data_IF_393629950626
#
_entry.id   IF_393629950626
#
_cell.length_a   1.000
_cell.length_b   1.000
_cell.length_c   1.000
_cell.angle_alpha   90.00
_cell.angle_beta   90.00
_cell.angle_gamma   90.00
#
_symmetry.space_group_name_H-M   'P 1'
#
loop_
_entity.id
_entity.type
_entity.pdbx_description
1 polymer ?
#
# COMPACT_ATOMS: atom_id res chain seq x y z
N UNK A 1 -2.66 9.67 35.42
CA UNK A 1 -1.86 8.82 35.39
C UNK A 1 -1.17 8.25 34.54
N UNK A 2 -0.31 8.98 33.85
CA UNK A 2 0.30 8.31 32.15
C UNK A 2 1.34 7.22 32.80
N UNK A 3 1.26 6.05 32.42
CA UNK A 3 2.10 5.01 32.68
C UNK A 3 3.20 5.18 31.53
N UNK A 4 4.54 5.78 31.78
CA UNK A 4 6.02 5.71 30.16
C UNK A 4 6.19 4.27 30.41
N UNK A 5 5.40 3.94 29.48
CA UNK A 5 5.66 2.38 28.56
C UNK A 5 7.32 2.19 28.18
N UNK A 6 7.91 1.34 28.90
CA UNK A 6 9.27 1.23 28.56
C UNK A 6 9.67 0.63 26.76
N UNK A 7 10.11 0.86 26.49
CA UNK A 7 10.68 0.76 24.53
C UNK A 7 9.88 -0.72 24.61
N UNK A 8 8.82 0.15 23.50
CA UNK A 8 7.73 -0.73 22.58
C UNK A 8 8.84 -1.54 20.90
N UNK A 9 9.57 -2.76 21.35
CA UNK A 9 9.87 -3.18 20.30
C UNK A 9 8.95 -2.79 19.13
N UNK A 10 9.54 -2.09 18.38
CA UNK A 10 9.46 -1.42 17.11
C UNK A 10 9.49 -2.74 15.91
N UNK A 11 8.40 -3.22 14.89
CA UNK A 11 8.19 -4.59 14.20
C UNK A 11 8.89 -3.29 13.09
N UNK A 12 9.22 -4.24 12.02
CA UNK A 12 8.91 -3.58 10.35
C UNK A 12 8.23 -4.91 9.64
N UNK A 13 7.39 -3.96 8.68
CA UNK A 13 6.77 -5.41 8.38
C UNK A 13 6.94 -4.41 6.68
N UNK A 14 6.66 -5.76 6.03
CA UNK A 14 6.72 -5.66 4.57
C UNK A 14 5.04 -5.99 3.92
N UNK A 15 4.81 -4.76 3.03
CA UNK A 15 3.57 -4.81 2.31
C UNK A 15 3.63 -4.83 1.16
N UNK A 16 3.65 -5.48 0.02
CA UNK A 16 3.65 -5.87 -1.34
C UNK A 16 2.83 -5.37 -1.74
N UNK A 17 2.51 -4.57 -3.06
CA UNK A 17 1.52 -4.45 -3.53
C UNK A 17 0.73 -5.59 -4.72
N UNK A 18 -0.27 -6.58 -4.32
CA UNK A 18 -0.79 -7.81 -4.96
C UNK A 18 -2.20 -7.05 -5.20
N UNK A 19 -3.08 -8.06 -5.90
CA UNK A 19 -4.55 -7.80 -6.18
C UNK A 19 -5.06 -8.29 -5.03
N UNK A 20 -4.46 -8.49 -3.61
CA UNK A 20 -5.39 -8.85 -2.16
C UNK A 20 -5.04 -7.96 -1.62
N UNK A 21 -3.83 -7.05 -1.99
CA UNK A 21 -3.36 -6.27 -0.61
C UNK A 21 -3.16 -4.13 -1.74
N UNK A 22 -3.98 -4.41 -2.46
CA UNK A 22 -4.39 -3.25 -3.02
C UNK A 22 -5.86 -2.96 -3.07
N UNK A 23 -6.28 -1.70 -2.70
CA UNK A 23 -7.65 -0.99 -4.01
C UNK A 23 -7.56 -0.37 -4.46
N UNK A 24 -8.17 -0.51 -5.36
CA UNK A 24 -7.78 0.30 -7.35
C UNK A 24 -9.22 1.53 -7.03
N UNK A 25 -8.63 2.78 -7.14
CA UNK A 25 -9.23 4.08 -7.23
C UNK A 25 -10.47 3.87 -6.75
N UNK A 26 -10.29 3.66 -5.29
CA UNK A 26 -11.08 4.13 -4.00
C UNK A 26 -10.87 3.89 -2.55
N UNK A 27 -11.54 4.57 -1.50
CA UNK A 27 -11.54 3.87 -0.40
C UNK A 27 -12.84 3.80 0.22
N UNK A 28 -12.66 2.36 1.34
CA UNK A 28 -13.17 2.24 1.95
C UNK A 28 -13.29 1.33 3.37
N UNK A 29 -14.10 2.50 4.27
CA UNK A 29 -14.35 2.51 5.34
C UNK A 29 -14.17 0.96 6.40
N UNK A 30 -14.65 0.14 5.82
CA UNK A 30 -15.28 -1.31 5.56
C UNK A 30 -14.43 -2.09 5.56
N UNK A 31 -13.54 -1.97 4.92
CA UNK A 31 -12.22 -3.22 3.58
C UNK A 31 -11.75 -3.60 5.15
N UNK A 32 -11.51 -4.73 4.88
CA UNK A 32 -10.45 -5.87 5.80
C UNK A 32 -8.89 -5.06 5.67
N UNK A 33 -8.25 -5.25 6.55
CA UNK A 33 -6.98 -4.57 6.65
C UNK A 33 -6.17 -5.22 5.93
N UNK A 34 -5.47 -4.68 5.20
CA UNK A 34 -4.19 -6.23 4.66
C UNK A 34 -3.22 -6.45 5.87
N UNK A 35 -2.90 -5.58 6.71
CA UNK A 35 -1.99 -6.08 7.90
C UNK A 35 -2.69 -4.82 8.93
N UNK A 36 -2.39 -5.27 10.36
CA UNK A 36 -2.27 -4.49 11.58
C UNK A 36 -1.13 -4.38 12.52
N UNK A 37 -0.99 -2.86 12.65
CA UNK A 37 0.54 -2.51 13.09
C UNK A 37 -0.14 -1.79 14.56
N UNK A 38 0.61 -1.50 15.33
CA UNK A 38 0.77 -0.79 16.31
C UNK A 38 1.44 0.10 16.14
N UNK A 39 1.79 1.19 17.35
CA UNK A 39 2.20 2.38 17.09
C UNK A 39 3.91 2.61 17.22
N UNK A 40 4.61 2.54 16.90
CA UNK A 40 5.66 3.18 16.73
C UNK A 40 6.15 1.96 15.41
N UNK A 41 5.64 0.92 14.78
CA UNK A 41 6.02 0.40 13.55
C UNK A 41 6.70 0.93 12.85
N UNK A 42 7.04 0.05 11.82
CA UNK A 42 7.59 0.65 10.78
C UNK A 42 6.99 -0.17 9.25
N UNK A 43 6.60 0.19 8.32
CA UNK A 43 5.76 -0.50 7.29
C UNK A 43 6.30 0.12 6.12
N UNK A 44 7.63 -0.90 4.91
CA UNK A 44 8.11 -0.96 3.75
C UNK A 44 6.62 -1.31 2.99
N UNK A 45 6.10 -0.04 2.22
CA UNK A 45 4.90 0.27 1.43
C UNK A 45 5.96 -0.18 0.15
N UNK A 46 5.10 -1.15 -0.64
CA UNK A 46 5.51 -1.37 -2.50
C UNK A 46 4.12 -0.69 -2.73
N UNK A 47 4.40 0.19 -3.97
CA UNK A 47 3.81 1.43 -4.39
C UNK A 47 3.53 1.06 -5.63
N UNK A 48 2.75 1.33 -6.58
CA UNK A 48 2.40 0.65 -8.18
C UNK A 48 2.08 2.48 -8.89
N UNK A 49 2.87 2.24 -9.82
CA UNK A 49 2.80 3.80 -10.56
C UNK A 49 1.01 3.66 -11.05
N UNK A 50 0.39 4.78 -11.67
CA UNK A 50 -1.17 4.51 -12.49
C UNK A 50 -0.80 4.07 -13.38
N UNK A 51 0.41 3.93 -14.49
CA UNK A 51 0.06 3.67 -15.95
C UNK A 51 -0.41 2.02 -16.16
N UNK A 52 -0.61 1.70 -16.86
CA UNK A 52 -1.33 0.30 -17.66
C UNK A 52 0.05 -0.21 -18.18
N UNK A 53 0.27 -1.59 -17.78
CA UNK A 53 1.58 -2.53 -18.62
C UNK A 53 1.66 -1.81 -20.08
N UNK A 54 1.01 -2.23 -20.36
CA UNK A 54 0.46 -1.68 -21.81
C UNK A 54 1.02 -0.49 -23.08
N UNK A 55 0.34 0.53 -21.61
CA UNK A 55 0.70 2.31 -21.46
C UNK A 55 2.20 2.40 -21.31
N UNK A 56 2.84 1.88 -20.27
CA UNK A 56 4.56 1.51 -20.59
C UNK A 56 5.11 1.39 -21.56
N UNK A 57 4.75 -0.18 -22.06
CA UNK A 57 5.32 -0.66 -23.10
C UNK A 57 4.99 0.11 -24.63
N UNK A 58 4.28 0.95 -24.72
CA UNK A 58 3.87 2.42 -25.61
C UNK A 58 4.53 2.67 -25.52
N UNK A 59 5.25 3.30 -24.45
CA UNK A 59 5.93 4.62 -24.42
C UNK A 59 7.78 4.66 -24.40
N UNK A 60 8.04 2.98 -24.45
CA UNK A 60 9.00 2.37 -24.78
C UNK A 60 9.92 1.82 -23.90
N UNK A 61 8.78 1.21 -22.29
CA UNK A 61 9.57 0.69 -22.09
C UNK A 61 9.24 -0.78 -21.87
N UNK A 62 10.75 -1.70 -21.37
CA UNK A 62 10.82 -3.01 -22.55
C UNK A 62 9.68 -4.06 -21.83
N UNK A 63 9.10 -4.57 -22.20
CA UNK A 63 8.72 -5.97 -21.25
C UNK A 63 9.00 -6.38 -20.09
N UNK A 64 9.71 -6.16 -20.47
CA UNK A 64 10.88 -6.87 -19.13
C UNK A 64 11.02 -6.04 -17.62
N UNK A 65 11.30 -4.91 -17.94
CA UNK A 65 11.40 -3.66 -17.05
C UNK A 65 9.88 -3.11 -16.41
N UNK A 66 8.82 -3.74 -16.83
CA UNK A 66 7.76 -3.24 -16.45
C UNK A 66 7.69 -4.52 -15.34
N UNK A 67 7.44 -3.89 -14.44
CA UNK A 67 7.05 -3.94 -12.94
C UNK A 67 6.10 -5.63 -12.97
N UNK A 68 6.65 -6.88 -12.42
CA UNK A 68 5.59 -7.79 -12.41
C UNK A 68 4.11 -7.80 -11.39
N UNK A 69 4.31 -7.09 -10.46
CA UNK A 69 3.43 -6.56 -9.90
C UNK A 69 2.30 -5.77 -10.06
N UNK A 70 2.39 -5.05 -10.77
CA UNK A 70 2.01 -4.05 -11.88
C UNK A 70 0.73 -4.81 -12.95
N UNK A 71 1.96 -5.88 -13.24
CA UNK A 71 0.69 -7.27 -14.76
C UNK A 71 -0.12 -7.27 -13.50
N UNK A 72 0.13 -8.45 -12.31
CA UNK A 72 -0.28 -8.92 -11.78
C UNK A 72 -1.46 -8.27 -11.10
N UNK A 73 -1.49 -6.66 -10.67
CA UNK A 73 -2.84 -6.16 -10.36
C UNK A 73 -3.68 -5.54 -11.81
N UNK A 74 -3.23 -5.68 -12.72
CA UNK A 74 -3.82 -5.45 -13.79
C UNK A 74 -4.86 -6.63 -14.09
N UNK A 75 -4.37 -7.97 -14.05
CA UNK A 75 -4.48 -9.13 -14.62
C UNK A 75 -5.98 -9.68 -13.24
N UNK A 76 -5.23 -9.29 -12.45
CA UNK A 76 -6.11 -9.87 -10.93
C UNK A 76 -6.55 -9.44 -10.47
N UNK A 77 -6.88 -7.94 -10.53
CA UNK A 77 -8.08 -7.06 -9.79
C UNK A 77 -9.70 -6.86 -10.21
N UNK A 78 -10.41 -7.86 -10.32
CA UNK A 78 -11.71 -7.62 -11.06
C UNK A 78 -12.19 -6.36 -11.67
N UNK A 79 -12.49 -5.81 -12.52
CA UNK A 79 -13.24 -4.36 -12.99
C UNK A 79 -14.21 -3.86 -11.94
N UNK A 80 -15.31 -5.02 -11.53
CA UNK A 80 -16.41 -4.51 -10.66
C UNK A 80 -15.86 -3.79 -9.45
N UNK A 81 -14.73 -4.27 -8.88
CA UNK A 81 -13.89 -4.59 -7.55
C UNK A 81 -13.22 -2.92 -7.96
N UNK A 82 -12.63 -2.02 -9.16
CA UNK A 82 -12.13 -0.81 -9.36
C UNK A 82 -13.29 0.16 -9.36
N UNK A 83 -13.02 1.31 -8.18
CA UNK A 83 -13.56 2.47 -8.56
C UNK A 83 -13.31 3.29 -9.40
N UNK A 84 -13.52 4.72 -9.45
CA UNK A 84 -13.21 5.85 -10.15
C UNK A 84 -12.57 6.23 -10.34
N UNK A 85 -11.71 5.85 -9.75
CA UNK A 85 -10.33 6.54 -9.76
C UNK A 85 -8.68 5.60 -10.33
N UNK A 86 -7.79 6.23 -10.70
CA UNK A 86 -7.02 5.32 -11.51
C UNK A 86 -5.37 4.74 -10.65
N UNK A 87 -5.64 5.10 -9.12
CA UNK A 87 -4.39 5.33 -8.75
C UNK A 87 -4.54 3.55 -7.55
N UNK A 88 -3.66 2.91 -7.66
CA UNK A 88 -3.83 1.70 -6.89
C UNK A 88 -3.14 1.98 -5.45
N UNK A 89 -4.04 1.67 -4.37
CA UNK A 89 -4.17 2.05 -3.48
C UNK A 89 -3.37 0.39 -2.57
N UNK A 90 -2.28 0.34 -1.93
CA UNK A 90 -1.34 -0.16 -1.09
C UNK A 90 -2.14 -0.43 0.54
N UNK A 91 -2.36 -1.09 0.74
CA UNK A 91 -3.62 -1.53 2.12
C UNK A 91 -5.06 -1.89 1.89
N UNK A 92 -5.84 -1.63 2.86
CA UNK A 92 -5.69 -0.26 3.82
C UNK A 92 -4.63 -1.46 5.35
N UNK A 93 -3.38 -0.31 5.61
CA UNK A 93 -3.38 -0.61 7.55
C UNK A 93 -3.92 -0.01 8.47
N UNK A 94 -4.34 -0.99 9.29
CA UNK A 94 -4.71 -0.81 10.14
C UNK A 94 -4.21 -0.60 11.62
N UNK A 95 -3.86 0.45 12.09
CA UNK A 95 -3.50 0.55 13.36
C UNK A 95 -4.34 0.53 14.83
N UNK A 96 -3.67 -0.56 16.00
CA UNK A 96 -4.36 -0.62 16.81
C UNK A 96 -4.52 -0.06 17.83
N UNK A 97 -5.85 0.40 18.40
CA UNK A 97 -6.30 1.21 19.53
C UNK A 97 -6.40 2.52 19.15
N UNK A 98 -6.55 2.61 17.48
CA UNK A 98 -6.57 3.97 16.89
C UNK A 98 -8.48 3.92 16.73
N UNK A 99 -8.88 4.74 16.74
CA UNK A 99 -9.98 5.51 17.32
C UNK A 99 -10.36 7.04 16.84
N UNK A 100 -11.94 6.95 16.17
CA UNK A 100 -12.57 8.50 16.00
C UNK A 100 -11.79 9.56 16.04
N UNK A 101 -11.03 10.24 16.06
CA UNK A 101 -10.88 11.71 16.47
C UNK A 101 -9.31 11.38 17.27
N UNK A 102 -8.71 10.46 16.90
CA UNK A 102 -7.20 10.20 16.98
C UNK A 102 -6.56 11.20 15.99
N UNK A 103 -5.23 11.26 16.08
CA UNK A 103 -4.31 12.12 15.03
C UNK A 103 -3.37 10.47 14.63
N UNK A 104 -3.28 10.56 13.49
CA UNK A 104 -2.15 9.36 12.96
C UNK A 104 -0.79 10.19 12.49
N UNK A 105 0.37 9.79 12.77
CA UNK A 105 1.73 10.52 12.04
C UNK A 105 2.19 9.28 11.75
N UNK A 106 2.33 10.12 10.36
CA UNK A 106 2.96 9.49 9.44
C UNK A 106 4.29 9.62 9.06
N UNK A 107 5.61 9.05 9.46
CA UNK A 107 6.74 9.23 8.81
C UNK A 107 7.40 8.49 7.50
N UNK A 108 7.32 9.06 6.65
CA UNK A 108 8.55 8.91 5.04
C UNK A 108 9.59 8.93 5.57
N UNK A 109 9.87 7.62 5.63
CA UNK A 109 11.64 7.42 6.29
C UNK A 109 12.36 7.08 5.62
N UNK A 110 11.98 6.65 4.10
CA UNK A 110 12.95 6.30 3.11
C UNK A 110 12.05 6.02 1.63
N UNK A 111 12.18 6.63 0.56
CA UNK A 111 11.79 6.18 -0.85
C UNK A 111 12.75 5.72 -1.71
N UNK A 112 12.44 4.28 -2.00
CA UNK A 112 13.37 4.15 -3.44
C UNK A 112 12.60 3.53 -4.55
N UNK A 113 13.21 3.63 -6.03
CA UNK A 113 12.80 3.52 -7.26
C UNK A 113 12.46 1.84 -6.95
N UNK A 114 11.03 1.26 -7.13
CA UNK A 114 11.07 0.02 -7.49
C UNK A 114 11.83 -0.69 -8.78
N UNK A 115 11.76 0.53 -10.07
CA UNK A 115 12.71 -0.18 -11.16
C UNK A 115 13.79 1.24 -11.51
N UNK A 116 14.98 0.82 -11.87
CA UNK A 116 16.28 1.97 -11.92
C UNK A 116 15.39 3.10 -13.08
#
# INVERSE_FOLDING_TARGET
MFALGGPVAAATFDLPATPKTGAWGHYAAGAAPAITTKSGDTVVMHTLLTNSPAGLEKAGVAPADVEPALRAVFDGVPAADRGPGGHILTGPVAIEGAEPGDTLEVRILRVDLAIP
#
